data_IF_509014739716
#
_entry.id   IF_509014739716
#
_cell.length_a   1.000
_cell.length_b   1.000
_cell.length_c   1.000
_cell.angle_alpha   90.00
_cell.angle_beta   90.00
_cell.angle_gamma   90.00
#
_symmetry.space_group_name_H-M   'P 1'
#
loop_
_entity.id
_entity.type
_entity.pdbx_description
1 polymer ?
#
# COMPACT_ATOMS: atom_id res chain seq x y z
N UNK A 1 0.35 -4.89 46.34
CA UNK A 1 0.05 -3.75 46.32
C UNK A 1 -0.83 -3.48 44.82
N UNK A 2 -1.73 -2.42 45.42
CA UNK A 2 -2.74 -2.31 44.00
C UNK A 2 -2.48 -1.60 43.20
N UNK A 3 -2.12 -2.03 41.62
CA UNK A 3 -1.94 -1.36 40.05
C UNK A 3 -2.62 0.20 40.28
N UNK A 4 -3.65 -0.21 40.98
CA UNK A 4 -4.79 1.45 40.80
C UNK A 4 -4.14 2.15 42.12
N UNK A 5 -2.89 1.65 42.29
CA UNK A 5 -2.74 3.27 43.21
C UNK A 5 -1.19 3.84 43.01
N UNK A 6 -0.84 3.14 41.92
CA UNK A 6 1.03 3.90 41.52
C UNK A 6 0.62 5.10 40.92
N UNK A 7 1.84 5.99 40.41
CA UNK A 7 1.94 7.26 40.03
C UNK A 7 1.35 6.48 38.37
N UNK A 8 0.93 7.69 37.30
CA UNK A 8 1.06 7.24 36.01
C UNK A 8 2.30 6.90 35.40
N UNK A 9 2.97 7.74 35.36
CA UNK A 9 4.45 7.59 34.94
C UNK A 9 4.79 6.22 35.32
N UNK A 10 5.06 5.60 36.41
CA UNK A 10 5.18 4.48 36.79
C UNK A 10 4.41 3.13 36.34
N UNK A 11 3.33 3.51 35.96
CA UNK A 11 2.20 2.69 35.02
C UNK A 11 2.83 2.57 33.56
N UNK A 12 3.14 3.54 33.28
CA UNK A 12 3.28 3.66 31.42
C UNK A 12 5.00 2.68 31.87
N UNK A 13 5.94 3.38 32.61
CA UNK A 13 7.39 2.65 32.63
C UNK A 13 6.84 0.70 32.74
N UNK A 14 5.62 0.40 33.56
CA UNK A 14 5.58 -1.26 33.76
C UNK A 14 4.86 -1.53 32.23
N UNK A 15 3.64 -0.90 31.79
CA UNK A 15 3.54 -1.10 30.59
C UNK A 15 4.17 -1.56 29.49
N UNK A 16 5.50 -0.63 29.50
CA UNK A 16 6.46 -0.45 28.31
C UNK A 16 7.31 -1.90 28.78
N UNK A 17 7.27 -2.23 29.81
CA UNK A 17 8.57 -3.60 29.96
C UNK A 17 7.40 -4.64 29.83
N UNK A 18 6.14 -4.34 30.01
CA UNK A 18 5.25 -5.53 29.48
C UNK A 18 5.41 -5.70 28.54
N UNK A 19 4.84 -4.73 27.51
CA UNK A 19 5.02 -4.78 26.14
C UNK A 19 6.22 -5.18 25.14
N UNK A 20 7.41 -5.10 26.24
CA UNK A 20 8.62 -5.68 25.74
C UNK A 20 9.36 -7.36 26.42
N UNK A 21 8.47 -7.77 27.51
CA UNK A 21 8.52 -8.74 28.35
C UNK A 21 7.39 -10.00 28.02
N UNK A 22 6.22 -9.80 27.49
CA UNK A 22 5.56 -10.76 26.99
C UNK A 22 5.68 -11.82 25.84
N UNK A 23 5.79 -13.25 26.30
CA UNK A 23 5.29 -14.37 26.01
C UNK A 23 5.24 -15.31 27.45
N UNK A 24 3.92 -14.81 27.94
CA UNK A 24 3.12 -15.51 29.05
C UNK A 24 1.65 -15.21 29.02
N UNK A 25 0.89 -16.39 28.92
CA UNK A 25 -0.03 -16.18 29.38
C UNK A 25 -0.91 -16.23 30.75
N UNK A 26 -2.15 -15.51 30.19
CA UNK A 26 -2.66 -15.05 31.59
C UNK A 26 -3.32 -16.04 31.65
N UNK A 27 -3.72 -16.63 33.59
CA UNK A 27 -4.74 -17.61 33.62
C UNK A 27 -5.53 -17.29 34.91
N UNK A 28 -6.30 -16.12 35.14
CA UNK A 28 -7.22 -15.83 36.07
C UNK A 28 -8.16 -15.13 35.39
N UNK A 29 -9.78 -15.24 36.16
CA UNK A 29 -10.79 -14.24 36.12
C UNK A 29 -11.00 -13.51 36.95
N UNK A 30 -11.33 -12.26 36.22
CA UNK A 30 -11.48 -11.21 37.24
C UNK A 30 -12.69 -10.38 36.65
N UNK A 31 -13.88 -9.76 38.29
CA UNK A 31 -14.74 -9.11 37.90
C UNK A 31 -14.84 -8.04 37.05
N UNK A 32 -15.84 -8.17 36.05
CA UNK A 32 -15.71 -7.06 34.71
C UNK A 32 -16.52 -5.17 35.53
N UNK A 33 -15.78 -4.49 35.48
CA UNK A 33 -16.75 -3.26 35.13
C UNK A 33 -17.17 -3.61 33.93
N UNK A 34 -18.48 -2.33 33.55
CA UNK A 34 -19.30 -2.83 32.12
C UNK A 34 -18.48 -1.45 31.38
N UNK A 35 -17.64 -1.82 30.61
CA UNK A 35 -16.73 -0.92 29.81
C UNK A 35 -17.56 -1.03 28.40
N UNK A 36 -18.27 0.45 28.24
CA UNK A 36 -19.26 0.49 26.60
C UNK A 36 -18.62 -0.36 25.80
N UNK A 37 -19.65 -1.65 25.51
CA UNK A 37 -19.35 -3.00 24.52
C UNK A 37 -18.47 -2.69 23.58
N UNK A 38 -18.54 -1.65 22.34
CA UNK A 38 -17.48 -1.21 21.59
C UNK A 38 -15.37 -1.97 22.37
N UNK A 39 -15.39 -1.58 23.35
CA UNK A 39 -13.92 -1.46 23.80
C UNK A 39 -13.12 -3.50 23.70
N UNK A 40 -14.61 -4.14 23.72
CA UNK A 40 -13.88 -5.51 23.67
C UNK A 40 -13.74 -5.88 22.54
N UNK A 41 -13.70 -5.26 21.60
CA UNK A 41 -13.63 -5.97 20.08
C UNK A 41 -12.69 -5.84 19.28
N UNK A 42 -11.50 -5.01 19.79
CA UNK A 42 -10.35 -4.26 19.31
C UNK A 42 -8.85 -5.61 19.60
N UNK A 43 -9.30 -6.52 19.70
CA UNK A 43 -8.58 -7.55 19.92
C UNK A 43 -7.52 -8.62 19.48
N UNK A 44 -6.94 -7.52 18.52
CA UNK A 44 -6.19 -8.18 17.52
C UNK A 44 -4.87 -8.93 17.76
N UNK A 45 -4.52 -8.48 18.82
CA UNK A 45 -2.93 -9.18 19.37
C UNK A 45 -3.20 -9.45 20.54
N UNK A 46 -2.38 -10.64 21.28
CA UNK A 46 -2.34 -11.58 22.85
C UNK A 46 -2.36 -10.02 23.26
N UNK A 47 -1.36 -9.24 22.92
CA UNK A 47 -1.07 -7.56 24.04
C UNK A 47 -2.17 -6.53 24.08
N UNK A 48 -3.19 -6.45 23.41
CA UNK A 48 -4.84 -6.09 23.05
C UNK A 48 -5.32 -6.70 23.93
N UNK A 49 -5.31 -8.00 24.23
CA UNK A 49 -6.04 -9.00 25.33
C UNK A 49 -5.73 -8.48 26.50
N UNK A 50 -4.44 -8.68 26.81
CA UNK A 50 -3.99 -7.93 28.01
C UNK A 50 -4.52 -6.54 28.67
N UNK A 51 -4.21 -5.74 27.75
CA UNK A 51 -4.68 -4.21 27.71
C UNK A 51 -6.68 -4.16 28.01
N UNK A 52 -6.98 -5.11 27.18
CA UNK A 52 -8.40 -4.86 27.57
C UNK A 52 -9.00 -5.67 28.68
N UNK A 53 -8.43 -6.55 28.96
CA UNK A 53 -8.51 -7.76 30.57
C UNK A 53 -8.20 -6.41 31.48
N UNK A 54 -7.20 -5.51 31.39
CA UNK A 54 -6.64 -4.28 32.27
C UNK A 54 -8.09 -3.46 32.36
N UNK A 55 -8.20 -2.64 31.00
CA UNK A 55 -9.27 -1.78 30.98
C UNK A 55 -10.50 -2.41 32.05
N UNK A 56 -10.97 -3.81 31.93
CA UNK A 56 -12.18 -3.83 32.63
C UNK A 56 -11.98 -4.08 33.93
N UNK A 57 -10.70 -4.06 35.04
CA UNK A 57 -10.74 -3.96 35.97
C UNK A 57 -11.11 -3.38 36.64
N UNK A 58 -10.78 -1.90 36.31
CA UNK A 58 -11.51 -0.13 37.07
C UNK A 58 -10.96 0.75 36.14
N UNK A 59 -11.84 1.89 35.77
CA UNK A 59 -11.80 3.02 35.54
C UNK A 59 -10.57 3.77 35.33
N UNK A 60 -9.61 3.70 36.06
CA UNK A 60 -8.27 4.15 36.27
C UNK A 60 -7.77 3.35 35.16
N UNK A 61 -6.84 1.98 35.05
CA UNK A 61 -6.51 1.35 34.14
C UNK A 61 -7.16 1.45 33.25
N UNK A 62 -8.27 1.89 32.76
CA UNK A 62 -9.10 1.59 31.74
C UNK A 62 -8.51 3.14 30.73
N UNK A 63 -8.64 4.27 31.76
CA UNK A 63 -8.08 5.84 31.36
C UNK A 63 -6.81 5.06 30.68
N UNK A 64 -5.98 4.98 31.31
CA UNK A 64 -4.12 4.51 31.49
C UNK A 64 -3.90 3.76 30.25
N UNK A 65 -4.17 2.57 30.04
CA UNK A 65 -4.34 1.69 28.50
C UNK A 65 -5.28 1.96 27.36
N UNK A 66 -6.40 2.63 27.51
CA UNK A 66 -7.12 3.07 26.33
C UNK A 66 -5.86 3.92 25.33
N UNK A 67 -5.16 4.67 25.39
CA UNK A 67 -4.35 5.12 24.12
C UNK A 67 -3.54 4.13 23.55
N UNK A 68 -3.53 2.62 24.36
CA UNK A 68 -2.76 1.51 23.44
C UNK A 68 -3.86 0.35 23.08
N UNK A 69 -4.83 0.24 23.29
CA UNK A 69 -5.91 -0.39 22.48
C UNK A 69 -6.28 -0.15 21.49
N UNK A 70 -6.82 1.60 21.49
CA UNK A 70 -6.80 2.24 20.16
C UNK A 70 -6.17 2.76 19.26
N UNK A 71 -5.01 2.42 19.74
CA UNK A 71 -3.56 2.70 18.73
C UNK A 71 -3.73 2.46 17.24
N UNK A 72 -3.82 0.84 17.12
CA UNK A 72 -3.45 0.39 16.14
C UNK A 72 -5.08 -0.63 15.91
N UNK A 73 -5.83 0.09 14.99
CA UNK A 73 -7.17 -0.61 14.67
C UNK A 73 -7.13 -1.22 13.53
N UNK A 74 -7.68 -2.81 13.25
CA UNK A 74 -8.04 -3.18 12.71
C UNK A 74 -9.22 -4.12 12.00
N UNK A 75 -9.91 -3.47 11.21
CA UNK A 75 -11.24 -4.78 10.88
C UNK A 75 -11.36 -4.67 9.39
N UNK A 76 -12.14 -5.92 9.00
CA UNK A 76 -12.82 -6.11 7.91
C UNK A 76 -14.48 -5.60 7.61
N UNK A 77 -14.29 -4.55 6.46
CA UNK A 77 -15.82 -4.02 6.60
C UNK A 77 -16.70 -4.84 6.97
N UNK A 78 -18.21 -4.11 7.23
CA UNK A 78 -19.15 -4.81 7.23
C UNK A 78 -19.62 -5.90 8.53
N UNK A 79 -18.30 -5.84 9.39
CA UNK A 79 -18.07 -6.53 10.11
C UNK A 79 -18.67 -5.74 11.96
N UNK A 80 -19.18 -6.91 12.68
CA UNK A 80 -19.38 -6.09 14.20
C UNK A 80 -18.53 -5.50 14.77
N UNK A 81 -17.19 -5.66 14.37
CA UNK A 81 -16.04 -4.73 14.58
C UNK A 81 -15.91 -3.38 14.12
N UNK A 82 -16.62 -3.17 13.02
CA UNK A 82 -16.28 -2.01 12.10
C UNK A 82 -17.50 -1.05 12.61
N UNK A 83 -18.22 -1.25 12.93
CA UNK A 83 -19.97 -1.02 13.43
C UNK A 83 -19.90 -0.47 14.89
N UNK A 84 -18.86 -1.59 15.77
CA UNK A 84 -18.59 -1.02 16.88
C UNK A 84 -17.23 0.27 17.41
N UNK A 85 -16.87 0.11 16.30
CA UNK A 85 -15.54 1.32 16.11
C UNK A 85 -16.05 2.84 15.82
N UNK A 86 -17.06 2.31 15.02
CA UNK A 86 -17.53 3.38 14.02
C UNK A 86 -18.70 4.26 15.07
N UNK A 87 -19.55 3.46 15.52
CA UNK A 87 -19.98 3.69 16.89
C UNK A 87 -19.39 4.50 18.09
N UNK A 88 -18.50 3.55 18.34
CA UNK A 88 -17.67 4.49 19.72
C UNK A 88 -17.07 5.89 19.23
N UNK A 89 -16.50 5.54 18.20
CA UNK A 89 -15.97 6.85 17.66
C UNK A 89 -17.02 8.12 17.47
N UNK A 90 -18.51 7.74 17.05
CA UNK A 90 -18.97 8.83 17.14
C UNK A 90 -19.87 9.15 18.66
N UNK A 91 -19.75 7.98 19.42
CA UNK A 91 -20.40 8.58 20.85
C UNK A 91 -19.37 8.86 21.71
N UNK A 92 -18.30 8.72 20.97
CA UNK A 92 -16.98 9.84 21.69
C UNK A 92 -15.39 9.95 21.14
N UNK A 93 -15.94 10.71 20.30
CA UNK A 93 -14.89 11.48 19.19
C UNK A 93 -13.41 11.34 19.79
N UNK A 94 -13.08 11.78 20.99
CA UNK A 94 -11.75 11.49 21.54
C UNK A 94 -11.40 10.01 21.53
N UNK A 95 -11.87 8.93 21.29
CA UNK A 95 -10.91 7.86 20.62
C UNK A 95 -10.04 7.67 19.41
N UNK A 96 -10.56 8.53 18.88
CA UNK A 96 -9.87 8.95 17.20
C UNK A 96 -8.50 9.38 17.35
N UNK A 97 -8.43 10.11 18.39
CA UNK A 97 -7.17 10.53 18.90
C UNK A 97 -6.00 9.78 18.65
N UNK A 98 -6.14 8.80 19.67
CA UNK A 98 -5.18 7.78 19.90
C UNK A 98 -4.86 6.62 18.75
N UNK A 99 -5.95 6.60 17.28
CA UNK A 99 -5.95 5.91 16.69
C UNK A 99 -4.22 6.18 15.81
N UNK A 100 -3.55 5.79 15.38
CA UNK A 100 -2.18 5.80 14.31
C UNK A 100 -2.32 4.97 13.34
N UNK A 101 -2.81 3.81 13.50
CA UNK A 101 -2.68 3.26 12.63
C UNK A 101 -4.11 2.60 12.22
N UNK A 102 -5.13 2.69 11.01
CA UNK A 102 -6.27 2.40 10.67
C UNK A 102 -6.11 0.94 9.31
N UNK A 103 -6.61 0.03 9.82
CA UNK A 103 -6.20 -1.23 8.13
C UNK A 103 -7.92 -1.71 7.98
N UNK A 104 -8.74 -0.86 7.37
CA UNK A 104 -10.32 -1.54 7.17
C UNK A 104 -9.96 -2.18 5.48
N UNK A 105 -9.95 -3.67 5.64
CA UNK A 105 -9.44 -4.50 4.62
C UNK A 105 -11.13 -4.89 4.18
N UNK A 106 -11.01 -5.03 2.86
CA UNK A 106 -12.41 -5.68 2.52
C UNK A 106 -12.76 -7.23 3.43
N UNK A 107 -13.69 -7.86 3.49
CA UNK A 107 -13.94 -9.26 3.65
C UNK A 107 -14.10 -9.86 2.56
N UNK A 108 -12.79 -10.93 2.35
CA UNK A 108 -13.05 -11.53 0.98
C UNK A 108 -14.39 -12.78 1.15
N UNK A 109 -15.56 -11.80 0.59
CA UNK A 109 -16.44 -12.73 0.15
C UNK A 109 -16.05 -13.36 -0.76
N UNK A 110 -16.01 -14.52 -1.03
CA UNK A 110 -15.69 -15.86 -2.14
C UNK A 110 -15.66 -14.80 -3.81
N UNK A 111 -14.56 -15.92 -4.21
CA UNK A 111 -14.96 -15.47 -5.85
C UNK A 111 -15.94 -15.70 -6.45
N UNK A 112 -17.12 -16.03 -6.21
CA UNK A 112 -18.17 -16.27 -6.40
C UNK A 112 -18.86 -14.84 -6.62
N UNK A 113 -18.68 -13.88 -5.64
CA UNK A 113 -19.07 -13.19 -5.47
C UNK A 113 -18.86 -11.64 -6.71
N UNK A 114 -17.49 -12.01 -7.20
CA UNK A 114 -17.24 -11.14 -8.28
C UNK A 114 -17.74 -11.83 -9.79
N UNK A 115 -18.06 -12.91 -9.71
CA UNK A 115 -18.44 -13.61 -10.86
C UNK A 115 -20.38 -13.24 -10.93
N UNK A 116 -21.12 -12.94 -9.70
CA UNK A 116 -22.63 -13.39 -9.79
C UNK A 116 -22.91 -11.65 -9.75
N UNK A 117 -22.42 -10.65 -9.50
CA UNK A 117 -22.82 -9.30 -9.98
C UNK A 117 -24.03 -9.27 -8.70
N UNK A 118 -23.71 -9.38 -7.68
CA UNK A 118 -24.41 -8.87 -6.19
C UNK A 118 -24.57 -7.63 -6.44
N UNK A 119 -25.63 -7.23 -6.53
CA UNK A 119 -26.10 -5.78 -6.61
C UNK A 119 -26.68 -5.66 -4.93
N UNK A 120 -26.20 -6.57 -4.03
CA UNK A 120 -26.19 -6.01 -2.24
C UNK A 120 -26.61 -4.36 -2.54
N UNK A 121 -27.35 -3.91 -2.12
CA UNK A 121 -27.40 -2.60 -1.46
C UNK A 121 -26.26 -2.39 -0.56
N UNK A 122 -25.24 -2.82 -0.35
CA UNK A 122 -23.99 -2.59 0.30
C UNK A 122 -23.76 -0.95 -0.01
N UNK A 123 -24.44 -0.04 0.12
CA UNK A 123 -23.90 1.24 0.14
C UNK A 123 -22.90 1.19 1.56
N UNK A 124 -21.79 1.45 1.67
CA UNK A 124 -21.32 1.71 2.80
C UNK A 124 -21.58 3.40 2.67
N UNK A 125 -22.32 4.01 3.55
CA UNK A 125 -22.20 5.35 3.66
C UNK A 125 -21.09 6.02 3.30
N UNK A 126 -20.91 5.77 2.06
CA UNK A 126 -19.68 7.35 2.06
C UNK A 126 -19.45 8.69 2.64
N UNK A 127 -20.82 8.81 3.45
CA UNK A 127 -20.85 9.59 4.48
C UNK A 127 -19.88 9.13 5.83
N UNK A 128 -19.65 7.74 6.21
CA UNK A 128 -19.03 7.76 7.38
C UNK A 128 -17.35 8.21 7.30
N UNK A 129 -16.73 8.07 6.41
CA UNK A 129 -15.69 8.06 5.86
C UNK A 129 -15.05 9.73 6.48
N UNK A 130 -15.93 10.52 6.10
CA UNK A 130 -15.34 11.86 6.12
C UNK A 130 -15.37 12.14 7.68
N UNK A 131 -16.70 12.14 8.70
CA UNK A 131 -16.98 11.87 10.03
C UNK A 131 -15.91 11.19 10.37
N UNK A 132 -15.46 9.79 10.18
CA UNK A 132 -14.55 9.12 11.00
C UNK A 132 -13.24 9.93 10.77
N UNK A 133 -12.74 10.55 9.42
CA UNK A 133 -10.98 10.81 9.34
C UNK A 133 -11.36 12.09 10.21
N UNK A 134 -12.48 12.80 10.31
CA UNK A 134 -12.66 14.24 11.47
C UNK A 134 -12.10 13.96 12.31
N UNK A 135 -12.08 12.84 13.26
CA UNK A 135 -12.14 12.40 14.25
C UNK A 135 -10.56 11.92 14.21
N UNK A 136 -10.09 11.35 13.48
CA UNK A 136 -8.43 10.97 13.54
C UNK A 136 -7.16 11.46 13.12
N UNK A 137 -6.78 12.41 14.59
CA UNK A 137 -6.06 13.70 14.32
C UNK A 137 -4.11 13.12 14.27
N UNK A 138 -4.14 11.81 14.86
CA UNK A 138 -2.90 11.18 14.90
C UNK A 138 -2.92 10.23 14.30
N UNK A 139 -3.62 10.31 13.13
CA UNK A 139 -3.62 9.04 12.00
C UNK A 139 -2.25 9.18 10.96
N UNK A 140 -1.47 8.03 11.29
CA UNK A 140 0.00 8.28 10.74
C UNK A 140 -0.02 6.98 9.29
N UNK A 141 -0.81 6.04 9.41
CA UNK A 141 -0.86 4.56 8.76
C UNK A 141 -2.49 4.77 8.31
N UNK A 142 -3.15 4.35 7.18
CA UNK A 142 -3.97 4.10 6.64
C UNK A 142 -4.14 3.09 5.31
N UNK A 143 -4.50 1.93 5.57
CA UNK A 143 -4.60 0.48 4.58
C UNK A 143 -6.40 0.83 4.43
N UNK A 144 -7.02 0.48 3.26
CA UNK A 144 -8.33 0.55 2.80
C UNK A 144 -8.55 -0.32 1.62
N UNK A 145 -9.01 -1.25 2.05
CA UNK A 145 -9.62 -1.85 0.67
C UNK A 145 -10.85 -2.17 0.82
N UNK A 146 -11.54 -0.65 0.30
CA UNK A 146 -12.69 -0.38 0.34
C UNK A 146 -13.14 -0.35 -1.59
N UNK A 147 -14.26 -0.94 -1.76
CA UNK A 147 -14.79 -0.16 -3.46
C UNK A 147 -16.17 0.43 -3.00
N UNK A 148 -16.62 1.98 -3.37
CA UNK A 148 -15.30 2.28 -4.19
C UNK A 148 -14.87 3.29 -2.87
N UNK A 149 -13.23 3.04 -3.19
CA UNK A 149 -12.10 3.77 -2.79
C UNK A 149 -12.12 5.20 -2.37
N UNK A 150 -12.95 6.01 -3.25
CA UNK A 150 -13.37 6.81 -3.47
C UNK A 150 -13.98 7.86 -2.23
N UNK A 151 -15.01 6.70 -1.63
CA UNK A 151 -15.47 7.36 -0.37
C UNK A 151 -14.54 7.51 0.99
N UNK A 152 -13.07 7.03 0.48
CA UNK A 152 -11.93 7.68 1.62
C UNK A 152 -11.05 8.51 0.97
N UNK A 153 -10.57 8.27 0.23
CA UNK A 153 -9.98 9.59 -0.75
C UNK A 153 -10.41 10.94 -1.06
N UNK A 154 -11.28 10.80 -1.28
CA UNK A 154 -12.25 11.75 -1.98
C UNK A 154 -12.08 12.93 -0.78
N UNK A 155 -12.44 12.77 0.87
CA UNK A 155 -12.33 13.48 1.55
C UNK A 155 -11.15 14.45 2.12
N UNK A 156 -10.48 13.01 1.87
CA UNK A 156 -8.47 13.44 2.48
C UNK A 156 -8.20 14.24 1.28
N UNK A 157 -8.68 14.21 0.11
CA UNK A 157 -7.80 15.19 -0.97
C UNK A 157 -8.75 16.58 -1.33
N UNK A 158 -10.03 16.09 -0.59
CA UNK A 158 -10.70 17.90 -0.93
C UNK A 158 -10.09 18.73 -0.10
N UNK A 159 -9.82 19.72 -0.22
CA UNK A 159 -9.04 21.09 0.65
C UNK A 159 -10.26 21.60 1.50
N UNK A 160 -11.44 21.74 0.51
CA UNK A 160 -12.47 22.21 1.05
C UNK A 160 -13.39 21.74 2.87
N UNK A 161 -12.75 20.59 2.60
CA UNK A 161 -13.51 19.66 4.11
C UNK A 161 -12.00 19.96 4.83
N UNK A 162 -12.16 19.97 5.91
CA UNK A 162 -10.95 20.51 7.23
C UNK A 162 -11.16 18.51 8.16
N UNK A 163 -10.19 17.70 7.29
CA UNK A 163 -9.55 16.44 7.91
C UNK A 163 -8.71 16.87 8.41
N UNK A 164 -8.21 16.38 9.74
CA UNK A 164 -6.91 16.36 10.61
C UNK A 164 -5.98 15.01 10.34
N UNK A 165 -6.90 14.55 9.51
CA UNK A 165 -5.92 12.99 9.63
C UNK A 165 -5.14 13.89 8.18
N UNK A 166 -5.34 14.27 7.44
CA UNK A 166 -4.71 14.87 6.26
C UNK A 166 -3.43 15.74 6.20
N UNK A 167 -3.29 15.97 7.62
CA UNK A 167 -2.09 16.47 8.33
C UNK A 167 -1.58 15.89 8.50
N UNK A 168 -1.75 14.39 9.27
CA UNK A 168 -1.07 13.23 10.16
C UNK A 168 -0.57 12.38 9.23
N UNK A 169 -1.63 12.19 7.61
CA UNK A 169 -0.65 10.52 7.62
C UNK A 169 0.34 10.80 6.18
N UNK A 170 1.32 10.00 7.20
CA UNK A 170 2.61 9.50 6.49
C UNK A 170 2.60 8.26 5.66
N UNK A 171 1.93 7.68 5.88
CA UNK A 171 1.75 6.14 4.57
C UNK A 171 0.26 5.71 4.92
N UNK A 172 0.17 5.48 3.17
CA UNK A 172 -1.20 5.51 2.58
C UNK A 172 -1.33 3.71 1.69
N UNK A 173 -1.75 3.40 1.96
CA UNK A 173 -2.09 1.64 1.33
C UNK A 173 -3.40 1.68 0.94
N UNK A 174 -3.90 1.47 -0.83
CA UNK A 174 -4.43 1.87 -1.42
C UNK A 174 -4.78 0.15 -1.88
N UNK A 175 -5.79 -0.61 -1.55
CA UNK A 175 -6.01 -2.20 -2.17
C UNK A 175 -6.81 -2.33 -3.79
N UNK A 176 -7.41 -1.02 -3.66
CA UNK A 176 -8.30 -0.68 -4.72
C UNK A 176 -7.72 -0.13 -5.84
N UNK A 177 -8.60 0.30 -7.30
CA UNK A 177 -8.18 0.83 -8.17
C UNK A 177 -8.02 2.51 -7.96
N UNK A 178 -7.22 3.34 -8.37
CA UNK A 178 -7.21 4.98 -8.23
C UNK A 178 -6.91 4.81 -9.43
N UNK A 179 -8.18 6.11 -9.28
CA UNK A 179 -8.58 7.04 -11.10
C UNK A 179 -6.58 8.04 -10.99
N UNK A 180 -6.68 8.83 -11.92
CA UNK A 180 -5.92 9.59 -11.71
C UNK A 180 -5.73 10.99 -11.19
N UNK A 181 -6.95 11.47 -10.90
CA UNK A 181 -7.44 12.73 -10.42
C UNK A 181 -7.21 12.69 -8.24
N UNK A 182 -7.02 11.10 -8.47
CA UNK A 182 -7.00 10.74 -6.30
C UNK A 182 -5.66 11.14 -6.63
N UNK A 183 -4.96 10.59 -7.64
CA UNK A 183 -3.38 10.49 -7.08
C UNK A 183 -2.67 12.20 -7.22
N UNK A 184 -3.48 12.59 -8.16
CA UNK A 184 -2.90 14.47 -7.97
C UNK A 184 -3.34 14.73 -6.64
N UNK A 185 -4.56 14.60 -5.87
CA UNK A 185 -4.84 14.81 -4.81
C UNK A 185 -4.13 14.48 -3.55
N UNK A 186 -3.47 13.04 -3.48
CA UNK A 186 -2.71 12.59 -2.68
C UNK A 186 -1.22 12.82 -2.53
N UNK A 187 -0.81 13.48 -3.67
CA UNK A 187 0.38 13.79 -3.95
C UNK A 187 1.00 14.86 -3.20
N UNK A 188 -0.79 15.95 -3.31
CA UNK A 188 -0.63 16.95 -2.29
C UNK A 188 -0.76 16.63 -0.91
N UNK A 189 -0.82 15.55 -0.31
CA UNK A 189 -0.62 15.35 1.88
C UNK A 189 0.78 15.93 1.66
N UNK A 190 0.56 16.45 2.21
CA UNK A 190 2.18 17.32 3.27
C UNK A 190 2.99 16.20 3.86
N UNK A 191 2.46 15.54 4.85
CA UNK A 191 3.24 14.51 5.59
C UNK A 191 3.41 12.81 4.78
N UNK A 192 2.93 12.60 3.88
CA UNK A 192 3.03 11.50 2.79
C UNK A 192 4.19 11.36 2.47
N UNK A 193 4.81 9.80 3.00
CA UNK A 193 6.15 9.58 2.33
C UNK A 193 6.22 7.78 1.87
N UNK A 194 4.97 7.37 2.17
CA UNK A 194 4.90 5.99 1.67
C UNK A 194 3.13 5.97 0.76
N UNK A 195 3.73 5.83 -0.04
CA UNK A 195 2.35 5.58 -1.20
C UNK A 195 2.36 4.12 -1.68
N UNK A 196 1.05 3.03 -1.20
CA UNK A 196 0.98 2.09 -1.79
C UNK A 196 -0.37 1.96 -2.88
N UNK A 197 -0.60 1.67 -3.69
CA UNK A 197 -2.12 1.82 -4.34
C UNK A 197 -1.89 0.96 -5.84
N UNK A 198 -3.03 0.66 -6.31
CA UNK A 198 -3.42 -0.01 -7.25
C UNK A 198 -4.18 0.70 -8.19
N UNK A 199 -3.55 1.01 -9.58
CA UNK A 199 -3.98 1.63 -10.70
C UNK A 199 -5.27 1.60 -11.97
N UNK A 200 -6.55 1.69 -11.58
CA UNK A 200 -7.40 1.46 -12.69
C UNK A 200 -7.92 2.00 -13.40
N UNK A 201 -7.52 3.41 -13.38
CA UNK A 201 -7.73 4.48 -15.03
C UNK A 201 -7.41 3.96 -16.08
N UNK A 202 -7.79 4.27 -16.86
CA UNK A 202 -7.64 4.05 -18.47
C UNK A 202 -6.23 4.31 -18.78
N UNK A 203 -5.64 3.51 -19.59
CA UNK A 203 -4.50 3.33 -20.38
C UNK A 203 -3.88 4.23 -21.28
N UNK A 204 -5.08 5.25 -21.81
CA UNK A 204 -4.96 5.73 -23.06
C UNK A 204 -4.68 7.52 -22.99
N UNK A 205 -3.62 7.83 -23.00
CA UNK A 205 -4.07 9.52 -23.26
C UNK A 205 -4.34 10.40 -22.36
N UNK A 206 -3.39 10.24 -21.35
CA UNK A 206 -3.13 11.66 -20.40
C UNK A 206 -3.14 12.68 -21.26
N UNK A 207 -3.30 14.22 -21.29
CA UNK A 207 -2.90 15.16 -21.72
C UNK A 207 -1.78 15.60 -21.56
N UNK A 208 -0.81 16.18 -21.98
CA UNK A 208 -0.07 16.75 -21.43
C UNK A 208 0.07 17.64 -20.42
N UNK A 209 -1.08 18.38 -20.49
CA UNK A 209 -1.78 19.81 -19.28
C UNK A 209 -2.15 18.62 -18.24
N UNK A 210 -2.86 17.40 -18.56
CA UNK A 210 -3.08 16.96 -17.60
C UNK A 210 -2.54 16.20 -16.40
N UNK A 211 -0.94 15.70 -17.07
CA UNK A 211 -0.06 15.39 -16.33
C UNK A 211 1.03 16.60 -15.50
N UNK A 212 0.86 17.63 -16.44
CA UNK A 212 1.55 19.02 -15.67
C UNK A 212 1.03 19.65 -14.28
N UNK A 213 0.10 19.43 -14.19
CA UNK A 213 -0.86 19.95 -12.96
C UNK A 213 -0.40 18.80 -10.85
N UNK A 214 0.43 17.50 -11.69
CA UNK A 214 0.89 16.78 -10.93
C UNK A 214 1.65 17.25 -10.03
N UNK A 215 1.41 17.47 -8.43
CA UNK A 215 1.82 18.31 -7.54
C UNK A 215 3.51 17.50 -7.49
N UNK A 216 4.40 18.35 -6.81
CA UNK A 216 5.54 18.06 -6.03
C UNK A 216 5.28 17.03 -4.54
N UNK A 217 5.65 16.02 -4.38
CA UNK A 217 5.59 14.92 -3.18
C UNK A 217 6.92 14.71 -2.20
N UNK A 218 6.48 14.87 -1.36
CA UNK A 218 7.67 14.24 -0.71
C UNK A 218 7.73 12.72 -0.08
N UNK A 219 7.14 12.36 -1.14
CA UNK A 219 7.05 10.54 -1.13
C UNK A 219 8.62 10.27 -1.33
N UNK A 220 9.21 9.25 -0.16
CA UNK A 220 10.22 8.29 -0.48
C UNK A 220 9.94 6.71 -0.94
N UNK A 221 8.95 5.90 -0.07
CA UNK A 221 8.19 5.37 -0.75
C UNK A 221 6.92 5.05 -1.78
N UNK A 222 7.13 4.56 -3.47
CA UNK A 222 6.16 4.13 -4.35
C UNK A 222 6.12 2.90 -4.76
N UNK A 223 4.24 2.53 -4.36
CA UNK A 223 4.47 0.85 -4.77
C UNK A 223 2.97 1.25 -5.69
N UNK A 224 2.99 0.96 -6.69
CA UNK A 224 1.86 0.94 -7.83
C UNK A 224 1.93 -0.76 -8.28
N UNK A 225 1.13 -1.13 -7.66
CA UNK A 225 0.28 -2.49 -7.35
C UNK A 225 -0.32 -2.51 -9.06
N UNK A 226 -0.66 -3.98 -9.82
CA UNK A 226 -1.40 -4.56 -10.61
C UNK A 226 -1.42 -4.12 -11.88
N UNK A 227 -1.11 -2.61 -12.17
CA UNK A 227 -1.07 -1.48 -13.19
C UNK A 227 0.15 -1.01 -14.00
N UNK A 228 -0.16 -1.10 -15.73
CA UNK A 228 1.22 -0.64 -16.06
C UNK A 228 -0.05 0.88 -16.28
N UNK A 229 1.35 2.12 -15.68
CA UNK A 229 1.55 3.64 -16.11
C UNK A 229 1.11 3.68 -17.48
N UNK A 230 2.16 3.27 -18.33
CA UNK A 230 2.60 3.89 -19.56
C UNK A 230 3.33 4.69 -19.23
N UNK A 231 4.28 5.07 -20.18
CA UNK A 231 5.48 6.00 -20.55
C UNK A 231 5.02 7.50 -20.01
N UNK A 232 4.32 8.14 -20.33
CA UNK A 232 4.14 9.41 -19.97
C UNK A 232 3.89 9.68 -18.01
N UNK A 233 2.63 9.08 -18.13
CA UNK A 233 2.22 8.71 -16.83
C UNK A 233 3.37 8.48 -15.78
N UNK A 234 4.46 7.71 -16.20
CA UNK A 234 5.47 6.89 -15.14
C UNK A 234 6.53 8.07 -14.84
N UNK A 235 7.21 8.43 -16.09
CA UNK A 235 7.54 9.66 -16.21
C UNK A 235 7.20 10.87 -15.29
N UNK A 236 6.25 10.99 -15.32
CA UNK A 236 5.77 12.29 -14.58
C UNK A 236 5.44 12.03 -12.91
N UNK A 237 5.12 10.56 -12.85
CA UNK A 237 5.48 10.31 -11.05
C UNK A 237 6.57 10.29 -10.77
N UNK A 238 7.63 10.32 -11.87
CA UNK A 238 9.55 9.82 -10.89
C UNK A 238 9.65 11.31 -10.81
N UNK A 239 9.33 12.23 -11.71
CA UNK A 239 9.57 13.57 -11.67
C UNK A 239 9.04 14.88 -10.53
N UNK A 240 7.60 13.92 -9.86
CA UNK A 240 6.99 14.50 -9.16
C UNK A 240 7.69 13.85 -7.13
N UNK A 241 8.39 13.18 -7.82
CA UNK A 241 8.95 12.12 -6.35
C UNK A 241 10.39 12.72 -6.75
N UNK A 242 10.93 13.77 -6.44
CA UNK A 242 12.51 13.87 -6.22
C UNK A 242 13.04 13.28 -4.85
N UNK A 243 12.36 12.88 -3.80
CA UNK A 243 13.12 11.88 -2.50
C UNK A 243 12.86 10.65 -2.74
N UNK A 244 12.18 10.08 -3.74
CA UNK A 244 12.06 8.71 -4.24
C UNK A 244 13.19 7.83 -3.62
N UNK A 245 12.75 7.41 -2.51
CA UNK A 245 14.11 6.16 -2.09
C UNK A 245 13.68 4.75 -2.83
N UNK A 246 12.89 4.38 -2.73
CA UNK A 246 11.94 3.04 -3.37
C UNK A 246 10.85 2.75 -4.44
N UNK A 247 11.10 2.49 -5.03
CA UNK A 247 9.93 2.09 -6.43
C UNK A 247 9.97 0.56 -6.17
N UNK A 248 8.36 0.45 -6.64
CA UNK A 248 8.10 -0.86 -6.92
C UNK A 248 6.56 -0.69 -7.98
N UNK A 249 6.75 -1.52 -9.34
CA UNK A 249 5.88 -1.20 -10.06
C UNK A 249 5.88 -2.67 -10.87
N UNK A 250 4.63 -2.99 -11.20
CA UNK A 250 4.42 -4.10 -11.98
C UNK A 250 4.80 -3.65 -13.49
N UNK A 251 5.61 -3.80 -13.99
CA UNK A 251 5.95 -3.59 -15.79
C UNK A 251 5.36 -2.25 -16.18
N UNK A 252 6.19 -0.90 -16.11
CA UNK A 252 5.68 0.21 -15.74
C UNK A 252 5.50 0.71 -17.41
N UNK A 253 6.26 -0.26 -18.18
CA UNK A 253 6.08 0.74 -19.54
C UNK A 253 5.36 0.21 -20.34
N UNK A 254 4.47 -1.20 -19.81
CA UNK A 254 3.49 -1.91 -20.62
C UNK A 254 2.49 -0.75 -21.04
N UNK A 255 2.28 -0.75 -23.01
CA UNK A 255 1.57 -0.02 -23.07
C UNK A 255 -0.01 -0.72 -23.20
N UNK A 256 0.48 -2.06 -22.84
CA UNK A 256 -1.31 -2.70 -22.57
C UNK A 256 -2.56 -2.39 -21.45
N UNK A 257 -3.49 -1.46 -21.53
CA UNK A 257 -4.26 -1.53 -20.62
C UNK A 257 -5.79 -2.62 -21.33
N UNK A 258 -6.00 -2.72 -20.51
CA UNK A 258 -7.42 -4.25 -20.33
C UNK A 258 -8.62 -3.71 -21.30
N UNK A 259 -8.32 -3.38 -22.85
CA UNK A 259 -8.76 -3.85 -23.91
C UNK A 259 -9.17 -5.08 -24.07
N UNK A 260 -10.04 -5.96 -23.00
CA UNK A 260 -10.50 -6.97 -22.72
C UNK A 260 -11.52 -7.39 -24.48
N UNK A 261 -10.56 -6.44 -25.29
CA UNK A 261 -11.10 -7.27 -26.47
C UNK A 261 -10.65 -8.65 -27.21
N UNK A 262 -11.28 -9.77 -26.46
CA UNK A 262 -10.47 -10.81 -26.51
C UNK A 262 -9.75 -11.62 -27.70
N UNK A 263 -9.86 -10.99 -28.77
CA UNK A 263 -9.30 -11.66 -30.64
C UNK A 263 -8.80 -10.14 -30.55
N UNK A 264 -8.60 -9.73 -30.52
CA UNK A 264 -7.67 -8.00 -31.42
C UNK A 264 -6.11 -8.62 -30.79
N UNK A 265 -5.24 -9.31 -31.42
CA UNK A 265 -3.61 -8.68 -32.10
C UNK A 265 -3.08 -9.00 -31.03
N UNK A 266 -2.45 -9.88 -30.36
CA UNK A 266 -1.23 -10.17 -29.89
C UNK A 266 0.36 -9.88 -30.08
N UNK A 267 -0.22 -9.53 -31.54
CA UNK A 267 0.72 -8.91 -32.49
C UNK A 267 1.04 -7.49 -32.44
N UNK A 268 0.44 -7.06 -32.23
CA UNK A 268 0.42 -5.71 -31.54
C UNK A 268 1.58 -4.80 -30.78
N UNK A 269 1.58 -6.26 -29.42
CA UNK A 269 2.30 -5.47 -28.49
C UNK A 269 3.86 -5.31 -28.80
N UNK A 270 4.08 -3.40 -28.84
CA UNK A 270 5.13 -3.27 -29.07
C UNK A 270 6.63 -4.28 -27.99
N UNK A 271 7.51 -4.04 -28.76
CA UNK A 271 8.93 -4.68 -27.73
C UNK A 271 9.20 -4.31 -26.64
N UNK A 272 9.53 -4.96 -25.60
CA UNK A 272 9.73 -4.46 -24.52
C UNK A 272 11.27 -3.72 -24.34
N UNK A 273 11.22 -2.97 -24.24
CA UNK A 273 12.77 -2.16 -24.60
C UNK A 273 13.01 -1.25 -23.28
N UNK A 274 14.08 -1.99 -22.58
CA UNK A 274 14.78 -1.77 -21.15
C UNK A 274 15.19 -0.38 -21.04
N UNK A 275 16.20 -0.17 -22.05
CA UNK A 275 16.67 1.42 -22.38
C UNK A 275 15.58 2.49 -22.37
N UNK A 276 14.59 2.35 -22.61
CA UNK A 276 12.63 3.36 -22.49
C UNK A 276 12.58 3.42 -21.15
N UNK A 277 13.22 1.84 -20.05
CA UNK A 277 13.32 2.36 -18.53
C UNK A 277 14.22 3.00 -17.83
N UNK A 278 15.46 2.85 -18.68
CA UNK A 278 16.64 3.59 -18.07
C UNK A 278 15.49 5.08 -18.11
N UNK A 279 15.70 5.51 -18.95
CA UNK A 279 15.49 7.01 -19.57
C UNK A 279 14.06 7.51 -18.60
N UNK A 280 13.32 6.75 -18.20
CA UNK A 280 12.06 7.26 -17.60
C UNK A 280 12.89 7.08 -15.77
N UNK A 281 13.20 6.35 -15.39
CA UNK A 281 13.79 6.39 -14.60
C UNK A 281 14.97 7.36 -13.98
N UNK A 282 15.62 7.85 -15.01
CA UNK A 282 16.73 8.47 -14.81
C UNK A 282 16.41 9.98 -13.38
N UNK A 283 15.02 10.69 -13.30
CA UNK A 283 14.58 11.18 -12.70
C UNK A 283 15.15 10.82 -11.04
N UNK A 284 14.97 10.15 -10.67
CA UNK A 284 15.15 8.84 -9.81
C UNK A 284 16.87 8.42 -9.39
N UNK A 285 17.62 8.88 -10.56
CA UNK A 285 18.53 8.15 -10.45
C UNK A 285 19.68 8.13 -9.00
N UNK A 286 19.37 9.78 -8.61
CA UNK A 286 20.64 9.91 -7.43
C UNK A 286 20.12 9.59 -5.87
N UNK A 287 18.75 9.53 -6.38
CA UNK A 287 17.94 9.46 -5.22
C UNK A 287 17.36 7.39 -4.70
N UNK A 288 16.99 6.57 -5.89
CA UNK A 288 16.40 5.63 -5.68
C UNK A 288 17.45 4.89 -4.93
N UNK A 289 17.59 3.79 -4.17
CA UNK A 289 18.08 3.10 -3.22
C UNK A 289 17.44 1.42 -3.36
N UNK A 290 15.99 1.10 -3.81
CA UNK A 290 15.74 0.35 -3.87
C UNK A 290 14.64 0.18 -5.01
N UNK A 291 15.09 -0.52 -6.08
CA UNK A 291 13.64 -0.70 -7.45
C UNK A 291 13.66 -2.37 -7.34
N UNK A 292 12.17 -2.60 -7.27
CA UNK A 292 11.55 -3.61 -7.83
C UNK A 292 10.51 -3.66 -8.93
N UNK A 293 11.09 -4.11 -9.72
CA UNK A 293 10.18 -4.29 -10.97
C UNK A 293 9.39 -5.78 -11.13
N UNK A 294 7.79 -6.00 -11.00
CA UNK A 294 7.18 -7.33 -10.59
C UNK A 294 6.72 -7.49 -11.86
N UNK A 295 6.81 -9.08 -12.05
CA UNK A 295 6.96 -9.74 -13.24
C UNK A 295 5.50 -9.24 -13.94
N UNK A 296 5.49 -9.16 -15.65
CA UNK A 296 4.29 -8.88 -15.72
C UNK A 296 3.07 -10.13 -15.69
N UNK A 297 1.87 -10.26 -16.28
CA UNK A 297 0.96 -11.34 -15.84
C UNK A 297 1.19 -12.51 -16.99
N UNK A 298 1.45 -11.76 -18.47
CA UNK A 298 1.62 -12.22 -19.63
C UNK A 298 3.08 -12.16 -20.03
N UNK A 299 3.43 -13.28 -20.73
CA UNK A 299 5.26 -13.42 -21.21
C UNK A 299 5.16 -11.99 -22.02
N UNK A 300 6.51 -11.53 -22.04
CA UNK A 300 6.93 -11.03 -23.11
C UNK A 300 7.35 -11.75 -24.36
N UNK A 301 6.12 -11.02 -25.22
CA UNK A 301 6.73 -11.66 -26.98
C UNK A 301 7.31 -10.95 -27.90
N UNK A 302 7.83 -9.91 -27.31
CA UNK A 302 8.95 -9.05 -28.19
C UNK A 302 9.44 -8.30 -27.23
N UNK A 303 11.12 -8.41 -27.88
CA UNK A 303 11.79 -7.35 -27.14
C UNK A 303 12.98 -6.84 -27.98
N UNK A 304 13.39 -5.41 -27.99
CA UNK A 304 13.91 -4.74 -29.06
C UNK A 304 15.56 -5.17 -28.61
N UNK A 305 16.15 -5.86 -27.60
CA UNK A 305 17.25 -5.96 -27.64
C UNK A 305 18.43 -5.37 -27.10
N UNK A 306 17.62 -4.30 -26.48
CA UNK A 306 18.59 -3.17 -25.88
C UNK A 306 18.41 -4.04 -24.00
N UNK A 307 19.08 -3.04 -23.28
CA UNK A 307 19.38 -3.60 -22.01
C UNK A 307 19.57 -2.61 -21.02
N UNK A 308 18.80 -2.71 -19.71
CA UNK A 308 18.55 -1.70 -18.66
C UNK A 308 20.37 -1.63 -18.36
N UNK A 309 20.84 -0.22 -18.73
CA UNK A 309 22.05 0.29 -18.19
C UNK A 309 21.75 1.08 -16.66
N UNK A 310 22.12 0.52 -15.23
CA UNK A 310 22.09 0.84 -14.06
C UNK A 310 23.61 1.39 -13.54
N UNK A 311 24.73 1.32 -14.41
CA UNK A 311 26.17 1.80 -14.19
C UNK A 311 26.45 2.23 -13.26
N UNK A 312 25.61 3.31 -13.90
CA UNK A 312 25.68 5.01 -13.03
C UNK A 312 24.69 5.32 -12.13
N UNK A 313 23.67 4.21 -11.48
CA UNK A 313 23.34 4.30 -10.10
C UNK A 313 23.52 4.35 -8.87
N UNK A 314 24.83 5.32 -8.62
CA UNK A 314 25.52 5.23 -7.44
C UNK A 314 24.29 5.43 -6.29
N UNK A 315 23.10 5.28 -5.97
CA UNK A 315 22.59 5.30 -5.02
C UNK A 315 22.18 3.89 -4.78
N UNK A 316 21.78 3.33 -5.63
CA UNK A 316 20.64 1.84 -6.05
C UNK A 316 21.40 0.62 -5.42
N UNK A 317 21.26 0.22 -4.08
CA UNK A 317 21.56 -0.63 -3.54
C UNK A 317 20.92 -2.22 -3.44
N UNK A 318 19.45 -1.90 -3.60
CA UNK A 318 18.86 -3.36 -3.71
C UNK A 318 18.07 -3.40 -5.30
N UNK A 319 18.27 -4.32 -5.94
CA UNK A 319 17.65 -4.73 -7.39
C UNK A 319 16.54 -6.08 -7.03
N UNK A 320 15.51 -5.99 -7.62
CA UNK A 320 14.69 -7.00 -7.78
C UNK A 320 13.75 -7.19 -9.28
N UNK A 321 14.25 -7.57 -9.86
CA UNK A 321 13.73 -7.25 -11.81
C UNK A 321 14.21 -8.88 -12.68
N UNK A 322 12.72 -8.90 -13.21
CA UNK A 322 12.75 -9.41 -14.28
C UNK A 322 14.17 -9.59 -15.19
N UNK A 323 14.43 -10.89 -15.52
CA UNK A 323 15.73 -10.88 -16.07
C UNK A 323 15.71 -10.67 -17.82
N UNK A 324 14.71 -10.31 -18.32
CA UNK A 324 14.39 -9.54 -19.62
C UNK A 324 14.47 -8.25 -19.24
N UNK A 325 14.98 -7.26 -18.56
CA UNK A 325 15.36 -6.20 -18.56
C UNK A 325 17.33 -6.30 -18.97
N UNK A 326 17.94 -7.00 -18.63
CA UNK A 326 19.38 -7.23 -18.61
C UNK A 326 19.81 -8.55 -19.84
N UNK A 327 19.01 -8.87 -20.09
CA UNK A 327 19.04 -9.81 -21.13
C UNK A 327 18.03 -10.18 -22.18
N UNK A 328 18.24 -10.00 -22.91
CA UNK A 328 16.97 -10.60 -24.16
C UNK A 328 16.71 -11.60 -24.17
N UNK A 329 15.33 -12.07 -24.18
CA UNK A 329 15.07 -13.67 -24.23
C UNK A 329 16.00 -14.25 -25.49
N UNK A 330 16.21 -15.56 -24.83
CA UNK A 330 17.06 -16.38 -25.71
C UNK A 330 17.04 -16.48 -27.08
N UNK A 331 17.62 -16.03 -27.87
CA UNK A 331 18.39 -15.77 -29.50
C UNK A 331 19.11 -16.56 -28.80
N UNK A 332 19.33 -17.79 -29.65
CA UNK A 332 20.79 -18.58 -30.25
C UNK A 332 21.96 -17.62 -30.31
N UNK A 333 22.67 -17.27 -29.65
CA UNK A 333 23.75 -16.42 -29.57
C UNK A 333 23.77 -15.02 -29.01
N UNK A 334 23.10 -14.95 -28.02
CA UNK A 334 22.93 -13.46 -27.58
C UNK A 334 23.91 -13.20 -26.67
N UNK A 335 24.99 -12.45 -26.79
CA UNK A 335 26.17 -12.46 -25.69
C UNK A 335 25.70 -12.09 -24.35
N UNK A 336 25.83 -12.82 -23.41
CA UNK A 336 25.74 -12.51 -22.19
C UNK A 336 26.97 -11.68 -21.25
N UNK A 337 27.98 -11.91 -22.13
CA UNK A 337 29.12 -11.14 -21.28
C UNK A 337 28.58 -9.48 -21.06
N UNK A 338 29.71 -9.02 -19.90
CA UNK A 338 29.28 -7.70 -19.15
C UNK A 338 28.02 -7.15 -18.73
N UNK A 339 27.46 -8.80 -18.21
CA UNK A 339 26.21 -8.52 -17.39
C UNK A 339 26.41 -7.29 -16.34
N UNK A 340 27.83 -7.69 -15.58
CA UNK A 340 28.17 -7.14 -14.31
C UNK A 340 28.78 -5.78 -14.51
N UNK A 341 28.82 -5.24 -15.96
CA UNK A 341 29.14 -3.99 -16.00
C UNK A 341 27.68 -2.92 -15.99
N UNK A 342 26.45 -4.05 -16.53
CA UNK A 342 25.22 -2.91 -16.34
C UNK A 342 24.78 -2.66 -14.56
N UNK A 343 25.55 -3.37 -13.53
CA UNK A 343 24.94 -2.78 -12.53
C UNK A 343 25.78 -2.13 -11.88
N UNK A 344 25.04 -0.94 -10.42
CA UNK A 344 25.37 -0.38 -10.11
C UNK A 344 26.80 -0.77 -9.28
N UNK A 345 27.53 0.25 -8.93
CA UNK A 345 28.71 -0.43 -7.90
C UNK A 345 28.33 -0.26 -6.31
N UNK A 346 27.29 0.29 -5.94
CA UNK A 346 26.64 0.23 -4.69
C UNK A 346 25.96 -1.11 -4.30
N UNK A 347 25.32 -1.81 -5.32
CA UNK A 347 24.73 -2.61 -5.17
C UNK A 347 25.21 -3.94 -3.72
N UNK A 348 23.94 -3.74 -3.20
CA UNK A 348 24.24 -4.85 -1.65
C UNK A 348 23.46 -6.32 -2.28
N UNK A 349 22.14 -6.04 -2.99
CA UNK A 349 21.39 -7.07 -2.90
C UNK A 349 21.02 -6.98 -4.53
N UNK A 350 20.73 -8.13 -4.93
CA UNK A 350 20.06 -8.55 -6.57
C UNK A 350 19.40 -9.56 -6.86
N UNK A 351 18.35 -9.85 -7.27
CA UNK A 351 17.29 -10.80 -7.39
C UNK A 351 17.11 -10.52 -8.91
N UNK A 352 17.63 -11.63 -9.59
CA UNK A 352 16.97 -11.58 -10.90
C UNK A 352 16.14 -13.01 -11.42
N UNK A 353 15.40 -12.22 -11.84
CA UNK A 353 13.82 -13.30 -11.98
C UNK A 353 13.78 -13.75 -13.41
N UNK A 354 14.27 -15.09 -13.43
CA UNK A 354 14.35 -15.65 -14.99
C UNK A 354 13.17 -16.34 -14.94
N UNK A 355 12.72 -16.11 -16.74
CA UNK A 355 10.90 -16.77 -16.94
C UNK A 355 11.20 -18.00 -17.33
N UNK A 356 11.25 -19.11 -16.26
CA UNK A 356 11.01 -20.89 -16.82
C UNK A 356 9.69 -20.51 -17.54
N UNK A 357 9.77 -20.13 -19.23
CA UNK A 357 8.84 -20.45 -20.15
C UNK A 357 9.23 -22.44 -20.28
N UNK A 358 7.86 -22.86 -19.73
CA UNK A 358 7.26 -23.99 -19.80
C UNK A 358 7.81 -25.04 -21.51
N UNK A 359 9.31 -25.72 -21.57
CA UNK A 359 8.92 -26.02 -22.70
C UNK A 359 7.56 -26.73 -23.14
N UNK A 360 7.46 -25.82 -24.55
CA UNK A 360 6.59 -26.30 -25.06
C UNK A 360 6.73 -28.02 -25.97
N UNK A 361 5.69 -28.36 -25.00
CA UNK A 361 5.78 -29.92 -25.33
C UNK A 361 4.86 -29.89 -26.94
N UNK A 362 5.94 -29.78 -27.74
CA UNK A 362 5.30 -30.27 -28.66
C UNK A 362 4.93 -31.68 -28.95
N UNK A 363 3.70 -32.07 -28.59
CA UNK A 363 2.80 -33.27 -29.20
C UNK A 363 3.33 -33.00 -30.76
N UNK A 364 3.89 -33.83 -31.35
CA UNK A 364 3.68 -34.51 -32.37
C UNK A 364 2.14 -35.11 -32.61
N UNK A 365 1.43 -34.55 -33.18
CA UNK A 365 0.38 -34.68 -34.34
C UNK A 365 1.61 -35.79 -35.56
N UNK A 366 1.99 -37.23 -34.94
CA UNK A 366 1.88 -38.34 -35.92
C UNK A 366 0.82 -38.35 -36.99
#
# INVERSE_FOLDING_TARGET
MSLATLPIELLDEIFDNIERDLKLPLQHPFQTFPLPTGELIFQNSDINRVFTSLALTCQRLATVVRPRIYRDVEFAQNTSKATAFFTTIKQNPTYGQFVRTLRATRMFQSAYDEYVGFKGDWYEPRAIWPQLLGHLRSLKELTVATNPVDGVIFPLINTKIDIPARQSIEKLVLEDGLHLNAIFGIFSLPRLHHLDFVYSGPYHKFSPRELSQLPGSNLKTLRVNRACLGKPLFEKLLECCPKLESFTCRHPLSAYGAQRDADDDEHRRPPLSPELMETVLKNAKYTLKQLNIVRPKHPVTAHDESRLDLSDWTALERISIPSHYFVAPFKYNSDRNGFYKLLPVSLKALSVRYHMTTPIQKHGRS
#
